data_IF_673453596580
#
_entry.id   IF_673453596580
#
_cell.length_a   1.000
_cell.length_b   1.000
_cell.length_c   1.000
_cell.angle_alpha   90.00
_cell.angle_beta   90.00
_cell.angle_gamma   90.00
#
_symmetry.space_group_name_H-M   'P 1'
#
loop_
_entity.id
_entity.type
_entity.pdbx_description
1 polymer ?
#
# COMPACT_ATOMS: atom_id res chain seq x y z
N UNK A 1 6.73 -11.86 19.92
CA UNK A 1 6.20 -10.74 21.36
C UNK A 1 7.53 -9.41 20.48
N UNK A 2 8.46 -9.19 20.70
CA UNK A 2 9.13 -7.68 20.03
C UNK A 2 8.96 -7.47 18.33
N UNK A 3 8.58 -8.31 17.97
CA UNK A 3 8.20 -8.28 17.10
C UNK A 3 6.74 -7.04 16.92
N UNK A 4 5.78 -7.16 17.31
CA UNK A 4 4.78 -6.51 18.11
C UNK A 4 5.14 -5.14 18.17
N UNK A 5 6.27 -5.15 19.39
CA UNK A 5 6.76 -3.58 19.80
C UNK A 5 7.23 -2.99 18.46
N UNK A 6 8.14 -3.46 18.13
CA UNK A 6 8.92 -2.73 16.60
C UNK A 6 7.99 -2.75 16.05
N UNK A 7 7.14 -3.07 15.45
CA UNK A 7 6.17 -2.60 14.62
C UNK A 7 5.26 -1.61 15.28
N UNK A 8 4.85 -1.99 16.40
CA UNK A 8 3.99 -0.95 16.82
C UNK A 8 4.96 0.69 16.99
N UNK A 9 6.23 0.43 17.21
CA UNK A 9 7.18 1.50 17.30
C UNK A 9 7.78 2.21 16.22
N UNK A 10 7.27 1.41 14.73
CA UNK A 10 7.80 1.92 13.74
C UNK A 10 6.87 2.10 12.86
N UNK A 11 5.30 1.33 12.97
CA UNK A 11 4.11 1.82 12.84
C UNK A 11 3.39 2.74 13.15
N UNK A 12 3.85 3.45 14.06
CA UNK A 12 3.79 5.29 14.72
C UNK A 12 4.76 5.78 14.49
N UNK A 13 4.76 6.31 14.28
CA UNK A 13 5.02 8.02 14.06
C UNK A 13 4.01 8.90 14.70
N UNK A 14 4.20 8.77 15.78
CA UNK A 14 2.98 9.60 16.78
C UNK A 14 3.31 10.87 16.07
N UNK A 15 4.78 11.30 15.77
CA UNK A 15 5.48 12.51 15.65
C UNK A 15 4.92 13.06 14.60
N UNK A 16 4.39 12.55 13.38
CA UNK A 16 3.97 12.90 12.03
C UNK A 16 2.59 13.65 11.21
N UNK A 17 2.17 13.56 12.81
CA UNK A 17 0.91 13.96 12.84
C UNK A 17 -0.47 13.56 11.26
N UNK A 18 -0.40 12.03 11.10
CA UNK A 18 -1.32 11.74 10.19
C UNK A 18 -0.83 12.70 8.81
N UNK A 19 0.24 13.33 8.46
CA UNK A 19 0.83 13.86 7.33
C UNK A 19 2.35 13.74 7.16
N UNK A 20 2.52 12.09 6.77
CA UNK A 20 3.78 11.54 6.46
C UNK A 20 3.13 11.00 4.99
N UNK A 21 4.01 10.62 4.71
CA UNK A 21 3.93 9.66 2.95
C UNK A 21 2.78 8.37 3.14
N UNK A 22 1.89 7.87 2.50
CA UNK A 22 1.02 6.69 2.14
C UNK A 22 1.03 5.61 3.05
N UNK A 23 2.23 5.81 3.38
CA UNK A 23 2.82 3.85 4.17
C UNK A 23 2.84 2.77 3.57
N UNK A 24 2.66 3.47 1.94
CA UNK A 24 3.38 1.95 1.33
C UNK A 24 3.99 1.79 0.50
N UNK A 25 5.28 2.36 0.78
CA UNK A 25 6.92 2.09 0.94
C UNK A 25 7.08 1.14 1.88
N UNK A 26 6.74 1.55 3.14
CA UNK A 26 6.62 0.55 4.05
C UNK A 26 6.38 -0.34 4.27
N UNK A 27 4.85 -0.55 4.07
CA UNK A 27 4.37 -1.65 3.55
C UNK A 27 5.00 -2.86 2.55
N UNK A 28 5.29 -2.23 1.54
CA UNK A 28 5.72 -3.24 0.62
C UNK A 28 7.10 -3.65 0.61
N UNK A 29 7.86 -2.74 1.62
CA UNK A 29 9.22 -3.13 1.99
C UNK A 29 9.08 -4.35 3.47
N UNK A 30 8.14 -4.07 4.30
CA UNK A 30 7.35 -5.34 4.98
C UNK A 30 7.37 -6.48 4.26
N UNK A 31 6.01 -6.89 3.37
CA UNK A 31 6.11 -7.75 2.19
C UNK A 31 7.71 -8.33 2.13
N UNK A 32 8.02 -7.82 1.15
CA UNK A 32 9.42 -8.26 1.02
C UNK A 32 10.07 -8.92 1.91
N UNK A 33 10.48 -8.52 2.95
CA UNK A 33 10.93 -9.49 3.96
C UNK A 33 10.15 -10.68 4.58
N UNK A 34 8.47 -10.78 4.55
CA UNK A 34 7.59 -11.33 4.80
C UNK A 34 7.48 -12.92 3.88
N UNK A 35 7.45 -12.36 2.80
CA UNK A 35 7.26 -13.02 1.58
C UNK A 35 7.71 -12.29 0.34
N UNK A 36 8.55 -12.62 -0.24
CA UNK A 36 9.33 -11.88 -1.37
C UNK A 36 8.42 -12.94 -2.84
N UNK A 37 7.69 -13.79 -2.79
CA UNK A 37 7.48 -14.25 -3.95
C UNK A 37 5.53 -13.02 -4.21
N UNK A 38 5.28 -12.89 -2.76
CA UNK A 38 3.94 -12.21 -2.96
C UNK A 38 4.11 -10.69 -2.78
N UNK A 39 5.37 -10.03 -2.27
CA UNK A 39 5.64 -9.20 -3.00
C UNK A 39 5.98 -8.87 -4.61
N UNK A 40 6.53 -10.04 -5.57
CA UNK A 40 6.71 -9.72 -6.53
C UNK A 40 5.19 -9.57 -7.33
N UNK A 41 4.74 -10.06 -7.11
CA UNK A 41 3.07 -10.74 -7.69
C UNK A 41 2.50 -9.00 -7.54
N UNK A 42 2.59 -8.52 -5.89
CA UNK A 42 2.02 -6.91 -5.92
C UNK A 42 2.73 -6.36 -6.31
N UNK A 43 3.82 -6.26 -6.42
CA UNK A 43 4.61 -5.12 -7.02
C UNK A 43 4.19 -5.24 -9.06
N UNK A 44 3.80 -6.04 -9.73
CA UNK A 44 3.84 -6.23 -10.85
C UNK A 44 2.40 -6.14 -11.03
N UNK A 45 1.38 -6.45 -10.18
CA UNK A 45 -0.20 -5.88 -10.61
C UNK A 45 -0.13 -4.29 -9.99
N UNK A 46 0.49 -3.80 -9.12
CA UNK A 46 0.87 -2.52 -9.02
C UNK A 46 1.69 -1.76 -10.31
N UNK A 47 3.05 -1.72 -10.86
CA UNK A 47 3.03 -1.53 -12.01
C UNK A 47 2.17 -1.60 -13.21
N UNK A 48 1.28 -2.66 -13.51
CA UNK A 48 0.36 -2.87 -14.52
C UNK A 48 -0.96 -1.88 -14.49
N UNK A 49 -1.18 -1.63 -12.85
CA UNK A 49 -2.07 -0.75 -12.81
C UNK A 49 -2.26 0.56 -12.97
N UNK A 50 -0.79 1.22 -12.40
CA UNK A 50 -0.31 2.45 -12.68
C UNK A 50 0.12 2.84 -14.28
N UNK A 51 0.49 1.39 -14.91
CA UNK A 51 1.37 1.84 -16.57
C UNK A 51 -0.31 2.21 -17.18
N UNK A 52 -1.56 1.09 -16.76
CA UNK A 52 -2.46 1.29 -17.97
C UNK A 52 -3.44 2.73 -17.31
N UNK A 53 -3.53 2.81 -16.05
CA UNK A 53 -4.66 3.81 -15.22
C UNK A 53 -3.85 5.03 -15.13
N UNK A 54 -2.49 4.94 -15.01
CA UNK A 54 -1.55 6.11 -14.86
C UNK A 54 -1.85 7.28 -13.48
N UNK A 55 -2.71 6.05 -12.62
CA UNK A 55 -2.94 6.78 -11.26
C UNK A 55 -2.37 5.87 -10.32
N UNK A 56 -1.21 6.21 -9.96
CA UNK A 56 -0.44 5.97 -8.13
C UNK A 56 -1.04 5.27 -7.20
N UNK A 57 -2.76 6.19 -6.97
CA UNK A 57 -3.83 6.16 -5.81
C UNK A 57 -4.21 4.84 -6.46
N UNK A 58 -4.75 4.69 -7.73
CA UNK A 58 -5.52 3.43 -8.33
C UNK A 58 -4.69 2.14 -7.60
N UNK A 59 -3.20 2.40 -8.35
CA UNK A 59 -2.20 1.07 -8.14
C UNK A 59 -2.16 0.71 -6.32
N UNK A 60 -2.43 1.67 -5.89
CA UNK A 60 -1.87 1.68 -4.04
C UNK A 60 -3.31 0.71 -3.82
N UNK A 61 -4.44 1.17 -3.98
CA UNK A 61 -5.88 0.32 -3.55
C UNK A 61 -5.43 -1.01 -4.05
N UNK A 62 -5.50 -1.64 -5.38
CA UNK A 62 -5.45 -2.62 -6.06
C UNK A 62 -4.45 -3.34 -4.98
N UNK A 63 -3.11 -3.01 -5.01
CA UNK A 63 -2.18 -3.90 -4.04
C UNK A 63 -2.62 -3.96 -2.50
N UNK A 64 -3.39 -2.78 -1.95
CA UNK A 64 -4.08 -3.11 -0.72
C UNK A 64 -5.38 -4.53 -0.55
N UNK A 65 -5.72 -4.77 -1.64
CA UNK A 65 -6.68 -5.77 -1.62
C UNK A 65 -5.79 -7.25 -2.00
N UNK A 66 -4.94 -7.21 -3.16
CA UNK A 66 -4.17 -8.16 -3.83
C UNK A 66 -3.33 -8.32 -2.40
N UNK A 67 -2.89 -7.99 -1.39
CA UNK A 67 -1.96 -8.68 -0.86
C UNK A 67 -2.47 -9.47 0.34
N UNK A 68 -3.40 -8.92 0.99
CA UNK A 68 -4.09 -9.72 1.65
C UNK A 68 -4.90 -10.78 1.54
N UNK A 69 -5.51 -10.87 0.49
CA UNK A 69 -5.47 -11.94 -0.34
C UNK A 69 -4.84 -13.35 -0.95
N UNK A 70 -3.36 -12.76 -1.94
CA UNK A 70 -2.41 -13.49 -1.90
C UNK A 70 -1.76 -14.13 -0.55
N UNK A 71 -2.04 -13.60 0.42
CA UNK A 71 -1.63 -14.72 1.76
C UNK A 71 -2.69 -15.43 2.16
N UNK A 72 -3.99 -15.00 2.09
CA UNK A 72 -5.03 -15.42 2.59
C UNK A 72 -5.13 -17.49 1.48
N UNK A 73 -4.74 -17.04 0.19
CA UNK A 73 -4.32 -18.03 -0.32
C UNK A 73 -2.67 -19.06 -0.24
N UNK A 74 -2.06 -18.23 0.50
CA UNK A 74 -0.90 -19.12 0.83
C UNK A 74 -1.49 -19.74 2.17
N UNK A 75 -2.45 -19.34 2.98
CA UNK A 75 -2.08 -19.82 4.26
C UNK A 75 -3.34 -20.75 3.40
N UNK A 76 -4.74 -21.33 3.02
CA UNK A 76 -5.66 -22.08 2.31
C UNK A 76 -4.41 -23.56 1.46
N UNK A 77 -3.21 -23.10 0.99
CA UNK A 77 -2.56 -23.83 0.20
C UNK A 77 -1.47 -25.02 1.32
N UNK A 78 -1.29 -23.91 2.38
CA UNK A 78 -0.28 -24.57 3.31
C UNK A 78 -1.27 -23.88 4.76
N UNK A 79 -1.51 -25.11 5.38
CA UNK A 79 -1.72 -23.97 6.78
C UNK A 79 -0.82 -24.14 8.16
N UNK A 80 0.43 -24.55 7.48
CA UNK A 80 1.82 -24.26 8.48
C UNK A 80 2.05 -22.88 8.42
N UNK A 81 1.00 -21.58 7.26
CA UNK A 81 2.00 -20.47 6.70
C UNK A 81 1.70 -19.46 7.54
N UNK A 82 2.38 -18.45 8.19
CA UNK A 82 2.11 -17.42 9.65
C UNK A 82 0.95 -16.73 9.16
N UNK A 83 -0.08 -17.45 10.00
CA UNK A 83 -1.27 -16.47 10.27
C UNK A 83 -0.91 -15.00 10.48
N UNK A 84 -0.24 -14.48 11.02
CA UNK A 84 0.62 -13.10 11.10
C UNK A 84 0.62 -12.31 10.23
N UNK A 85 1.04 -12.82 8.96
CA UNK A 85 1.05 -12.36 7.52
C UNK A 85 -0.08 -12.22 7.33
N UNK A 86 -1.67 -12.61 7.42
CA UNK A 86 -2.46 -12.43 6.79
C UNK A 86 -2.76 -11.25 7.67
N UNK A 87 -2.98 -10.91 8.89
CA UNK A 87 -3.45 -10.30 9.71
C UNK A 87 -2.53 -8.65 9.34
N UNK A 88 -1.48 -8.78 9.29
CA UNK A 88 -0.83 -7.71 8.47
C UNK A 88 -1.12 -6.74 7.08
N UNK A 89 -1.67 -7.69 6.25
CA UNK A 89 -1.93 -7.37 4.69
C UNK A 89 -3.21 -7.24 5.60
N UNK A 90 -4.61 -7.62 6.18
CA UNK A 90 -5.85 -6.88 6.23
C UNK A 90 -5.53 -5.65 6.88
N UNK A 91 -4.62 -5.15 7.99
CA UNK A 91 -4.51 -3.96 9.03
C UNK A 91 -3.68 -2.79 7.31
N UNK A 92 -2.51 -3.44 7.11
CA UNK A 92 -2.03 -2.51 6.23
C UNK A 92 -2.81 -2.30 4.92
N UNK A 93 -3.81 -3.09 4.43
CA UNK A 93 -4.63 -2.85 3.11
C UNK A 93 -5.65 -1.75 3.74
N UNK A 94 -6.15 -2.01 4.81
CA UNK A 94 -7.20 -0.81 6.17
C UNK A 94 -6.76 0.51 5.40
N UNK A 95 -5.44 0.48 6.20
CA UNK A 95 -4.84 1.61 6.56
C UNK A 95 -4.21 2.29 4.70
N UNK A 96 -4.17 1.75 4.17
CA UNK A 96 -4.47 2.21 2.26
C UNK A 96 -5.33 2.91 1.74
N UNK A 97 -6.77 1.75 1.80
CA UNK A 97 -7.61 2.42 1.90
C UNK A 97 -7.96 3.95 2.27
N UNK A 98 -8.19 3.91 3.60
CA UNK A 98 -8.46 4.32 4.33
C UNK A 98 -7.32 6.17 4.18
N UNK A 99 -6.61 6.03 4.26
CA UNK A 99 -5.70 7.39 3.42
C UNK A 99 -5.31 7.83 2.30
N UNK A 100 -5.95 6.80 1.16
CA UNK A 100 -6.39 7.31 -0.32
C UNK A 100 -8.32 7.64 -0.07
N UNK A 101 -8.85 7.76 0.63
CA UNK A 101 -10.56 8.00 0.56
C UNK A 101 -10.30 9.31 -0.30
N UNK A 102 -10.02 10.21 -0.29
CA UNK A 102 -9.98 11.68 -0.93
C UNK A 102 -9.35 11.25 -2.25
N UNK A 103 -8.55 10.76 -2.77
CA UNK A 103 -7.89 10.19 -3.79
C UNK A 103 -8.61 9.65 -4.55
N UNK A 104 -9.98 8.33 -3.90
CA UNK A 104 -10.99 8.02 -4.34
C UNK A 104 -12.04 8.56 -5.14
N UNK A 105 -12.15 10.19 -4.43
CA UNK A 105 -13.15 11.12 -4.75
C UNK A 105 -12.64 11.78 -6.17
N UNK A 106 -11.22 12.13 -5.42
CA UNK A 106 -10.31 12.37 -6.74
C UNK A 106 -10.32 12.22 -8.25
N UNK A 107 -10.23 10.35 -8.13
CA UNK A 107 -10.54 9.97 -9.72
C UNK A 107 -11.91 9.64 -10.07
N UNK A 108 -12.78 9.47 -8.67
CA UNK A 108 -14.22 9.64 -9.40
C UNK A 108 -14.88 10.99 -10.00
N UNK A 109 -14.24 11.82 -9.54
CA UNK A 109 -14.00 13.55 -10.31
C UNK A 109 -13.35 13.62 -11.60
N UNK A 110 -12.39 12.85 -11.98
CA UNK A 110 -11.49 13.00 -13.09
C UNK A 110 -10.35 14.01 -12.69
N UNK A 111 -9.88 14.49 -11.24
CA UNK A 111 -9.17 15.11 -10.98
C UNK A 111 -8.03 14.92 -10.07
N UNK A 112 -7.65 13.40 -9.96
CA UNK A 112 -6.60 12.97 -8.97
C UNK A 112 -5.26 12.97 -10.35
N UNK A 113 -3.99 13.58 -9.73
CA UNK A 113 -2.92 13.36 -10.74
C UNK A 113 -2.50 12.38 -11.43
N UNK A 114 -1.96 12.63 -12.63
CA UNK A 114 -1.41 11.64 -13.23
C UNK A 114 -0.32 11.32 -13.10
N UNK A 115 0.29 9.82 -13.27
CA UNK A 115 1.91 9.64 -13.40
C UNK A 115 2.31 10.60 -14.14
N UNK A 116 3.48 11.78 -14.42
CA UNK A 116 4.03 12.50 -15.42
C UNK A 116 3.32 13.75 -15.55
N UNK A 117 2.18 14.12 -14.69
CA UNK A 117 1.78 15.48 -14.62
C UNK A 117 2.21 16.19 -13.99
N UNK A 118 2.99 17.64 -14.58
CA UNK A 118 4.22 18.31 -14.50
C UNK A 118 3.21 19.41 -13.37
N UNK A 119 3.36 19.29 -11.99
CA UNK A 119 2.93 20.37 -10.91
C UNK A 119 3.37 21.85 -11.67
N UNK A 120 2.64 22.90 -12.11
CA UNK A 120 2.59 23.91 -12.71
C UNK A 120 3.62 25.20 -11.66
N UNK A 121 5.50 24.97 -11.38
CA UNK A 121 5.49 25.70 -11.28
C UNK A 121 5.34 27.04 -10.90
N UNK A 122 4.32 27.86 -10.22
CA UNK A 122 4.57 29.25 -10.23
C UNK A 122 5.68 29.91 -9.84
N UNK A 123 5.67 30.35 -11.40
CA UNK A 123 7.21 31.55 -11.61
C UNK A 123 7.11 32.86 -10.78
N UNK A 124 7.60 32.80 -9.32
CA UNK A 124 7.00 34.05 -8.70
C UNK A 124 8.02 34.95 -8.87
N UNK A 125 8.09 35.84 -9.96
CA UNK A 125 8.69 36.97 -10.73
C UNK A 125 8.99 37.81 -9.78
#
# INVERSE_FOLDING_TARGET
MAALAAVVGHTWPVFARFRGGRGVLVAAFSILVMDPEVFLVALTIFIAVAWWSKYVSLASLVSAIDVPTMFALRLFENPDYPLPYLAFGLVAGFFVIATHRDNIGRIRAGSEAKLGERVPTTSQG
#
